data_IF_878836660998
#
_entry.id   IF_878836660998
#
_cell.length_a   1.000
_cell.length_b   1.000
_cell.length_c   1.000
_cell.angle_alpha   90.00
_cell.angle_beta   90.00
_cell.angle_gamma   90.00
#
_symmetry.space_group_name_H-M   'P 1'
#
loop_
_entity.id
_entity.type
_entity.pdbx_description
1 polymer ?
#
# COMPACT_ATOMS: atom_id res chain seq x y z
N UNK A 1 -3.68 14.78 -0.33
CA UNK A 1 -3.46 13.16 -0.77
C UNK A 1 -2.78 13.00 -1.61
N UNK A 2 -1.68 12.54 -2.39
CA UNK A 2 -0.84 12.40 -2.99
C UNK A 2 -1.24 11.26 -4.60
N UNK A 3 -2.20 10.15 -4.24
CA UNK A 3 -2.79 9.13 -5.37
C UNK A 3 -4.29 9.05 -5.53
N UNK A 4 -4.15 8.76 -6.37
CA UNK A 4 -5.93 8.46 -6.71
C UNK A 4 -5.77 7.54 -8.10
N UNK A 5 -7.05 7.38 -8.07
CA UNK A 5 -7.15 6.20 -9.40
C UNK A 5 -7.73 7.05 -10.46
N UNK A 6 -7.29 6.52 -11.96
CA UNK A 6 -7.71 6.91 -12.70
C UNK A 6 -9.45 6.04 -13.16
N UNK A 7 -10.39 6.88 -13.62
CA UNK A 7 -11.71 6.61 -13.77
C UNK A 7 -11.66 5.73 -14.65
N UNK A 8 -11.01 5.69 -16.01
CA UNK A 8 -11.23 5.01 -17.35
C UNK A 8 -10.70 3.69 -17.35
N UNK A 9 -9.50 3.86 -16.44
CA UNK A 9 -8.30 2.84 -16.85
C UNK A 9 -8.28 1.79 -15.35
N UNK A 10 -8.52 2.73 -14.14
CA UNK A 10 -8.34 1.83 -13.04
C UNK A 10 -7.26 1.98 -12.22
N UNK A 11 -6.51 2.43 -13.31
CA UNK A 11 -5.01 2.23 -12.52
C UNK A 11 -4.53 3.60 -11.78
N UNK A 12 -3.67 2.96 -10.68
CA UNK A 12 -3.04 4.54 -9.48
C UNK A 12 -2.65 5.43 -10.34
N UNK A 13 -2.58 6.70 -9.96
CA UNK A 13 -2.17 8.18 -10.42
C UNK A 13 -1.60 8.71 -9.43
N UNK A 14 -0.05 8.96 -9.77
CA UNK A 14 0.38 10.05 -8.35
C UNK A 14 0.49 11.47 -8.80
N UNK A 15 0.43 12.68 -8.36
CA UNK A 15 0.28 13.52 -8.37
C UNK A 15 0.81 14.38 -9.60
N UNK A 16 2.12 13.90 -9.77
CA UNK A 16 3.24 14.17 -10.49
C UNK A 16 3.50 12.96 -11.66
N UNK A 17 2.03 12.07 -11.99
CA UNK A 17 2.16 11.79 -13.55
C UNK A 17 2.14 12.57 -14.78
N UNK A 18 2.52 12.68 -15.31
CA UNK A 18 2.43 13.23 -16.71
C UNK A 18 0.77 13.43 -17.16
N UNK A 19 -0.25 12.16 -17.43
CA UNK A 19 -1.43 12.58 -17.46
C UNK A 19 -1.95 13.00 -16.76
N UNK A 20 -1.59 13.16 -14.98
CA UNK A 20 -2.58 14.22 -14.13
C UNK A 20 -1.86 15.99 -14.80
N UNK A 21 -0.57 15.96 -15.03
CA UNK A 21 -0.02 17.37 -15.25
C UNK A 21 -0.74 17.59 -16.69
N UNK A 22 -0.74 16.81 -17.48
CA UNK A 22 -1.71 17.18 -18.78
C UNK A 22 -3.46 17.17 -19.10
N UNK A 23 -3.73 17.14 -17.69
CA UNK A 23 -4.74 17.22 -17.16
C UNK A 23 -5.89 16.31 -18.10
N UNK A 24 -5.01 14.94 -18.37
CA UNK A 24 -5.79 13.81 -18.88
C UNK A 24 -6.44 12.89 -18.31
N UNK A 25 -6.09 12.94 -16.53
CA UNK A 25 -6.65 11.81 -15.78
C UNK A 25 -7.95 11.91 -15.57
N UNK A 26 -9.02 11.68 -15.73
CA UNK A 26 -10.36 11.83 -14.93
C UNK A 26 -10.34 11.01 -13.47
N UNK A 27 -9.56 11.77 -12.34
CA UNK A 27 -9.02 11.47 -11.25
C UNK A 27 -10.04 11.42 -10.43
N UNK A 28 -10.13 9.83 -9.39
CA UNK A 28 -10.98 9.74 -8.19
C UNK A 28 -10.37 9.37 -7.38
N UNK A 29 -11.28 9.64 -6.15
CA UNK A 29 -10.82 8.80 -4.56
C UNK A 29 -10.76 7.62 -4.32
N UNK A 30 -9.69 6.82 -4.09
CA UNK A 30 -10.03 4.98 -4.50
C UNK A 30 -10.85 5.00 -3.28
N UNK A 31 -11.22 5.75 -2.03
CA UNK A 31 -12.07 5.42 -1.00
C UNK A 31 -13.46 5.54 -1.46
N UNK A 32 -13.97 6.77 -1.87
CA UNK A 32 -15.15 7.55 -1.89
C UNK A 32 -15.84 7.71 -2.90
N UNK A 33 -14.85 7.36 -4.30
CA UNK A 33 -15.03 7.58 -6.05
C UNK A 33 -15.27 8.70 -6.43
N UNK A 34 -15.29 9.82 -5.44
CA UNK A 34 -15.90 10.78 -5.70
C UNK A 34 -14.44 11.59 -6.64
N UNK A 35 -14.96 12.52 -7.64
CA UNK A 35 -13.99 13.44 -8.30
C UNK A 35 -13.12 14.32 -7.80
N UNK A 36 -11.49 14.34 -8.00
CA UNK A 36 -10.27 14.51 -7.31
C UNK A 36 -10.14 15.72 -8.03
N UNK A 37 -10.18 16.97 -8.13
CA UNK A 37 -9.11 17.99 -8.70
C UNK A 37 -7.54 18.11 -7.83
N UNK A 38 -6.53 18.10 -8.92
CA UNK A 38 -5.44 18.06 -8.76
C UNK A 38 -4.67 19.53 -8.20
N UNK A 39 -4.27 19.76 -7.55
CA UNK A 39 -3.71 21.24 -6.88
C UNK A 39 -2.03 21.07 -7.47
N UNK A 40 -1.61 22.28 -8.33
CA UNK A 40 -0.21 22.44 -8.25
C UNK A 40 0.39 20.76 -8.82
N UNK A 41 -0.30 20.02 -10.28
CA UNK A 41 0.78 18.82 -10.57
C UNK A 41 1.85 19.75 -10.83
N UNK A 42 3.08 18.86 -11.16
CA UNK A 42 4.20 19.18 -11.36
C UNK A 42 5.00 20.05 -11.16
N UNK A 43 4.42 20.78 -9.66
CA UNK A 43 5.20 21.41 -9.01
C UNK A 43 6.76 20.69 -8.00
N UNK A 44 7.61 21.27 -7.91
CA UNK A 44 9.02 20.78 -7.11
C UNK A 44 8.04 20.17 -5.68
N UNK A 45 8.82 19.12 -5.37
CA UNK A 45 8.30 18.92 -4.10
C UNK A 45 8.47 19.61 -2.97
N UNK A 46 9.35 20.83 -2.58
CA UNK A 46 9.82 21.51 -1.91
C UNK A 46 8.65 22.98 -2.03
N UNK A 47 7.67 23.69 -2.88
CA UNK A 47 6.76 24.17 -3.11
C UNK A 47 5.68 24.10 -2.30
N UNK A 48 5.08 25.34 -1.66
CA UNK A 48 4.05 25.10 -0.72
C UNK A 48 3.00 26.41 -1.53
N UNK A 49 1.95 25.71 -1.48
CA UNK A 49 1.49 24.50 -0.99
C UNK A 49 1.94 23.40 -1.64
N UNK A 50 2.28 22.51 -0.85
CA UNK A 50 2.42 21.38 -1.67
C UNK A 50 1.72 20.75 -2.96
N UNK A 51 2.13 19.93 -3.73
CA UNK A 51 0.96 19.28 -4.90
C UNK A 51 0.36 18.68 -4.44
N UNK A 52 -1.13 18.06 -4.54
CA UNK A 52 -1.77 17.15 -4.40
C UNK A 52 -3.39 17.10 -4.89
N UNK A 53 -4.04 16.29 -4.37
CA UNK A 53 -5.27 16.09 -5.03
C UNK A 53 -6.49 16.53 -3.83
N UNK A 54 -7.19 17.19 -4.22
CA UNK A 54 -8.29 17.75 -3.33
C UNK A 54 -9.54 17.22 -3.60
N UNK A 55 -10.24 16.98 -2.36
CA UNK A 55 -11.68 16.66 -2.26
C UNK A 55 -12.66 18.00 -2.51
N UNK A 56 -13.90 17.52 -3.22
CA UNK A 56 -14.78 18.51 -2.88
C UNK A 56 -15.10 18.99 -1.61
N UNK A 57 -15.57 20.73 -1.91
CA UNK A 57 -15.72 21.06 -0.20
C UNK A 57 -16.20 19.91 0.55
N UNK A 58 -15.69 19.40 1.90
CA UNK A 58 -16.50 19.12 2.63
C UNK A 58 -16.70 17.87 2.86
N UNK A 59 -15.95 16.63 1.50
CA UNK A 59 -16.43 15.64 1.53
C UNK A 59 -15.42 14.61 1.78
N UNK A 60 -14.07 15.00 1.90
CA UNK A 60 -13.06 14.20 2.41
C UNK A 60 -13.09 13.53 3.62
N UNK A 61 -13.44 12.12 3.85
CA UNK A 61 -13.52 11.45 4.74
C UNK A 61 -11.81 10.87 5.58
N UNK A 62 -11.95 10.47 6.59
CA UNK A 62 -10.82 10.27 7.23
C UNK A 62 -9.88 9.30 6.55
N UNK A 63 -10.77 7.93 6.09
CA UNK A 63 -10.49 7.01 5.93
C UNK A 63 -9.64 7.11 4.16
N UNK A 64 -10.21 7.92 3.25
CA UNK A 64 -9.67 8.56 1.91
C UNK A 64 -8.19 8.82 1.93
N UNK A 65 -7.32 9.29 2.45
CA UNK A 65 -5.98 9.28 2.71
C UNK A 65 -5.31 7.97 3.23
N UNK A 66 -5.71 7.46 4.03
CA UNK A 66 -5.20 6.21 4.54
C UNK A 66 -5.31 4.66 3.28
N UNK A 67 -6.66 5.01 2.51
CA UNK A 67 -6.97 4.02 1.41
C UNK A 67 -6.03 4.56 0.32
N UNK A 68 -5.87 5.61 -0.24
CA UNK A 68 -4.75 6.53 -0.74
C UNK A 68 -3.79 5.66 -0.76
N UNK A 69 -2.89 5.45 0.82
CA UNK A 69 -1.51 5.42 1.10
C UNK A 69 -1.25 3.87 0.70
N UNK A 70 -2.42 3.04 0.94
CA UNK A 70 -2.00 1.72 -0.06
C UNK A 70 -2.42 1.44 -0.75
N UNK A 71 -2.80 2.26 -1.53
CA UNK A 71 -2.71 2.09 -2.87
C UNK A 71 -1.56 2.27 -3.78
N UNK A 72 -1.18 3.50 -2.87
CA UNK A 72 0.66 3.65 -3.08
C UNK A 72 1.60 2.93 -2.35
N UNK A 73 1.19 2.38 -1.64
CA UNK A 73 2.13 0.87 -0.91
C UNK A 73 2.04 -0.16 -2.04
N UNK A 74 0.81 -0.74 -2.50
CA UNK A 74 0.80 -1.64 -3.46
C UNK A 74 1.30 -1.12 -4.91
N UNK A 75 1.35 -0.40 -5.22
CA UNK A 75 2.36 0.01 -6.58
C UNK A 75 3.25 -0.03 -6.30
N UNK A 76 3.67 0.55 -5.21
CA UNK A 76 5.58 0.66 -5.31
C UNK A 76 6.06 -0.40 -4.63
N UNK A 77 5.34 -1.59 -3.90
CA UNK A 77 5.67 -3.02 -3.77
C UNK A 77 5.58 -3.36 -5.19
N UNK A 78 4.88 -3.76 -6.08
CA UNK A 78 4.80 -4.22 -6.94
C UNK A 78 6.16 -3.61 -8.23
N UNK A 79 5.89 -2.42 -7.69
CA UNK A 79 6.82 -1.73 -9.06
C UNK A 79 8.68 -2.22 -8.82
N UNK A 80 9.02 -2.13 -7.29
CA UNK A 80 10.15 -2.47 -6.62
C UNK A 80 10.11 -4.13 -6.48
N UNK A 81 9.37 -4.91 -7.04
CA UNK A 81 9.93 -6.01 -7.24
C UNK A 81 10.31 -7.01 -6.40
N UNK A 82 10.58 -6.60 -5.26
CA UNK A 82 10.79 -7.40 -3.52
C UNK A 82 10.08 -7.13 -2.50
N UNK A 83 9.88 -7.70 -1.43
CA UNK A 83 10.41 -7.07 -0.08
C UNK A 83 10.88 -7.95 0.79
N UNK A 84 11.46 -7.68 1.49
CA UNK A 84 12.26 -8.12 3.07
C UNK A 84 11.62 -8.21 4.29
N UNK A 85 10.99 -9.65 4.27
CA UNK A 85 10.64 -9.91 5.38
C UNK A 85 11.47 -10.43 6.49
N UNK A 86 11.18 -9.20 7.86
CA UNK A 86 12.12 -9.45 8.96
C UNK A 86 12.55 -10.86 9.42
N UNK A 87 13.42 -10.62 10.02
CA UNK A 87 13.92 -12.18 11.14
C UNK A 87 13.02 -12.17 12.15
N UNK A 88 12.21 -13.34 11.93
CA UNK A 88 11.18 -13.78 13.09
C UNK A 88 11.74 -14.99 14.01
N UNK A 89 11.30 -14.59 15.76
CA UNK A 89 11.39 -15.60 16.76
C UNK A 89 10.58 -15.34 17.45
N UNK A 90 10.00 -16.52 17.92
CA UNK A 90 8.92 -17.74 18.44
C UNK A 90 9.47 -18.77 19.48
N UNK A 91 9.38 -18.43 20.48
CA UNK A 91 9.05 -19.39 21.82
C UNK A 91 7.65 -19.39 22.09
N UNK A 92 7.86 -20.67 22.86
CA UNK A 92 6.70 -21.60 24.03
C UNK A 92 7.28 -22.05 24.71
N UNK A 93 6.54 -22.76 25.72
CA UNK A 93 7.18 -23.48 26.83
C UNK A 93 6.60 -25.42 26.45
N UNK A 94 7.17 -26.22 26.26
CA UNK A 94 6.52 -27.27 26.06
C UNK A 94 6.80 -28.18 27.32
N UNK A 95 5.62 -29.08 27.76
CA UNK A 95 5.82 -30.22 28.92
C UNK A 95 6.21 -31.03 28.12
N UNK A 96 7.62 -31.98 28.70
CA UNK A 96 8.50 -32.85 27.90
C UNK A 96 7.25 -34.38 29.01
N UNK A 97 7.74 -35.92 28.55
CA UNK A 97 6.94 -37.05 29.16
C UNK A 97 7.34 -37.31 30.47
N UNK A 98 8.56 -36.43 30.94
CA UNK A 98 9.14 -36.62 32.54
C UNK A 98 7.92 -35.59 33.05
N UNK A 99 7.61 -34.65 32.79
CA UNK A 99 6.59 -33.31 33.63
C UNK A 99 7.53 -32.20 33.73
N UNK A 100 9.19 -32.34 32.81
CA UNK A 100 9.56 -31.00 32.70
C UNK A 100 9.48 -30.20 31.84
N UNK A 101 9.32 -28.69 32.21
CA UNK A 101 9.24 -27.85 30.79
C UNK A 101 10.38 -27.42 30.13
N UNK A 102 10.44 -27.30 28.83
CA UNK A 102 11.51 -26.96 28.58
C UNK A 102 11.03 -25.81 27.17
N UNK A 103 11.93 -24.76 27.20
CA UNK A 103 11.65 -23.78 26.30
C UNK A 103 12.15 -24.25 25.02
N UNK A 104 11.61 -23.74 23.80
CA UNK A 104 11.16 -24.13 22.48
C UNK A 104 11.23 -22.99 21.90
N UNK A 105 12.76 -22.64 21.27
CA UNK A 105 12.65 -21.77 20.32
C UNK A 105 12.72 -22.09 18.36
N UNK A 106 12.07 -21.19 18.25
CA UNK A 106 11.65 -20.88 16.34
C UNK A 106 12.13 -19.91 15.81
N UNK A 107 13.07 -19.69 15.26
CA UNK A 107 13.96 -18.81 14.34
C UNK A 107 13.94 -18.85 12.73
N UNK A 108 13.50 -17.54 12.09
CA UNK A 108 13.41 -17.67 10.53
C UNK A 108 14.01 -16.61 10.78
N UNK A 109 15.01 -16.60 9.54
CA UNK A 109 15.97 -15.58 9.20
C UNK A 109 15.18 -14.34 8.63
N UNK A 110 15.94 -13.06 8.17
CA UNK A 110 14.92 -12.20 7.19
C UNK A 110 15.21 -13.02 5.59
N UNK A 111 14.47 -13.13 4.85
CA UNK A 111 14.31 -13.52 3.72
C UNK A 111 14.04 -12.20 2.60
N UNK A 112 14.56 -12.05 1.54
CA UNK A 112 14.39 -11.19 0.69
C UNK A 112 12.90 -11.93 -0.52
N UNK A 113 11.70 -11.63 -0.62
CA UNK A 113 10.55 -12.45 -1.38
C UNK A 113 10.60 -11.33 -2.33
N UNK A 114 10.24 -12.07 -3.78
CA UNK A 114 9.45 -11.53 -4.90
C UNK A 114 8.26 -11.33 -5.11
N UNK A 115 8.26 -10.05 -5.30
CA UNK A 115 6.82 -10.09 -5.28
C UNK A 115 5.98 -10.17 -6.74
N UNK A 116 5.17 -11.24 -7.18
CA UNK A 116 4.74 -11.19 -8.41
C UNK A 116 3.30 -10.46 -8.75
N UNK A 117 2.54 -10.01 -7.80
CA UNK A 117 1.25 -9.33 -7.16
C UNK A 117 1.45 -8.59 -6.38
N UNK A 118 -0.03 -7.68 -6.34
CA UNK A 118 -0.30 -6.64 -5.17
C UNK A 118 -1.20 -6.39 -5.43
N UNK A 119 -2.11 -6.42 -4.75
CA UNK A 119 -4.11 -5.44 -5.04
C UNK A 119 -4.41 -5.56 -3.70
N UNK A 120 -5.75 -4.01 -3.89
CA UNK A 120 -5.80 -3.44 -2.35
C UNK A 120 -7.25 -4.79 -2.97
N UNK A 121 -7.49 -5.79 -1.59
CA UNK A 121 -8.43 -6.37 -1.87
C UNK A 121 -9.87 -5.29 -1.02
N UNK A 122 -9.66 -4.69 -0.52
CA UNK A 122 -10.53 -3.69 -0.02
C UNK A 122 -9.58 -2.40 0.63
N UNK A 123 -10.61 -1.57 1.30
CA UNK A 123 -10.09 -0.09 2.12
C UNK A 123 -8.86 -0.64 3.33
N UNK A 124 -8.92 -1.71 3.91
CA UNK A 124 -8.25 -2.09 4.66
C UNK A 124 -7.58 -3.08 4.53
N UNK A 125 -7.47 -4.00 3.62
CA UNK A 125 -6.62 -4.99 3.28
C UNK A 125 -5.76 -5.03 2.12
N UNK A 126 -4.48 -5.10 2.00
CA UNK A 126 -3.42 -5.29 0.81
C UNK A 126 -3.38 -6.54 0.96
N UNK A 127 -3.13 -7.40 -0.20
CA UNK A 127 -2.69 -8.72 -0.67
C UNK A 127 -1.56 -8.33 -1.54
N UNK A 128 -0.54 -9.53 -1.12
CA UNK A 128 0.46 -9.70 -1.89
C UNK A 128 0.93 -10.68 -2.19
N UNK A 129 0.91 -11.36 -3.39
CA UNK A 129 1.45 -12.84 -4.33
C UNK A 129 3.00 -12.65 -3.86
N UNK A 130 3.35 -13.73 -3.53
CA UNK A 130 4.97 -13.97 -3.51
C UNK A 130 5.51 -15.09 -4.48
N UNK A 131 6.46 -15.24 -4.95
CA UNK A 131 6.57 -16.43 -5.90
C UNK A 131 6.77 -17.80 -5.09
N UNK A 132 6.48 -18.01 -5.00
CA UNK A 132 6.46 -19.61 -3.65
C UNK A 132 4.83 -19.71 -3.81
N UNK A 133 3.80 -18.56 -4.09
CA UNK A 133 2.32 -19.20 -4.53
C UNK A 133 1.98 -18.74 -3.14
N UNK A 134 2.54 -18.17 -1.79
CA UNK A 134 1.78 -17.50 -0.60
C UNK A 134 1.44 -16.52 -0.78
N UNK A 135 -0.21 -16.53 -0.20
CA UNK A 135 -0.56 -15.03 -0.27
C UNK A 135 -0.29 -14.38 0.98
N UNK A 136 -0.25 -13.73 1.25
CA UNK A 136 -0.07 -12.60 2.35
C UNK A 136 -0.68 -11.44 2.32
N UNK A 137 -1.65 -11.41 3.23
CA UNK A 137 -2.93 -10.21 3.39
C UNK A 137 -2.07 -9.53 4.62
N UNK A 138 -2.15 -8.07 4.70
CA UNK A 138 -1.72 -7.51 5.64
C UNK A 138 -3.20 -6.52 5.95
N UNK A 139 -3.90 -6.52 7.15
CA UNK A 139 -4.70 -5.66 7.51
C UNK A 139 -4.35 -4.24 8.25
#
# INVERSE_FOLDING_TARGET
>A
MKWAHDALTGEPRYIHDREVVESKCPCVCPACELSLTPVMPGQPLRTRPTAHFRHPAGSQKNDCTLVAARLAATHLLLANGFIELPRRAMSWTATGFSGQDYEVWVEEPAERRVVSGARLHDYATAELTLDDGANYSST
#
